data_IF_423826460536
#
_entry.id   IF_423826460536
#
_cell.length_a   1.000
_cell.length_b   1.000
_cell.length_c   1.000
_cell.angle_alpha   90.00
_cell.angle_beta   90.00
_cell.angle_gamma   90.00
#
_symmetry.space_group_name_H-M   'P 1'
#
loop_
_entity.id
_entity.type
_entity.pdbx_description
1 polymer ?
#
# COMPACT_ATOMS: atom_id res chain seq x y z
N UNK A 1 -21.93 -10.32 27.95
CA UNK A 1 -21.59 -10.81 26.83
C UNK A 1 -20.14 -9.52 26.86
N UNK A 2 -19.10 -9.85 26.56
CA UNK A 2 -18.38 -8.43 26.29
C UNK A 2 -18.76 -7.69 25.06
N UNK A 3 -18.76 -6.40 25.23
CA UNK A 3 -19.01 -5.48 23.98
C UNK A 3 -18.13 -5.53 23.35
N UNK A 4 -17.94 -5.79 21.76
CA UNK A 4 -16.85 -5.43 21.25
C UNK A 4 -16.73 -3.89 21.24
N UNK A 5 -15.23 -3.58 21.50
CA UNK A 5 -15.09 -2.31 21.54
C UNK A 5 -15.44 -1.54 20.23
N UNK A 6 -16.32 -0.44 19.94
CA UNK A 6 -16.76 0.27 19.47
C UNK A 6 -15.40 1.68 18.63
N UNK A 7 -15.43 1.32 17.91
CA UNK A 7 -13.97 2.55 17.82
C UNK A 7 -14.77 3.37 16.82
N UNK A 8 -14.73 4.44 18.02
CA UNK A 8 -15.50 5.63 18.18
C UNK A 8 -14.93 6.96 17.09
N UNK A 9 -13.92 6.76 16.86
CA UNK A 9 -12.93 7.73 15.74
C UNK A 9 -13.80 6.98 14.57
N UNK A 10 -14.30 6.17 13.97
CA UNK A 10 -14.74 5.30 12.88
C UNK A 10 -16.15 6.21 12.43
N UNK A 11 -16.72 6.05 13.78
CA UNK A 11 -18.22 7.21 13.79
C UNK A 11 -18.06 8.91 13.76
N UNK A 12 -17.07 8.90 14.40
CA UNK A 12 -17.40 10.36 14.46
C UNK A 12 -16.89 11.44 13.64
N UNK A 13 -15.92 10.59 12.78
CA UNK A 13 -15.05 11.15 11.64
C UNK A 13 -16.14 11.57 9.71
N UNK A 14 -17.20 10.36 9.87
CA UNK A 14 -17.97 10.36 8.44
C UNK A 14 -16.98 10.95 7.25
N UNK A 15 -15.96 10.06 7.28
CA UNK A 15 -15.29 10.51 5.86
C UNK A 15 -15.70 9.51 4.92
N UNK A 16 -16.46 10.32 4.48
CA UNK A 16 -17.68 9.86 2.84
C UNK A 16 -16.10 9.46 2.18
N UNK A 17 -15.29 8.62 2.52
CA UNK A 17 -14.30 8.32 1.51
C UNK A 17 -15.32 6.79 0.73
N UNK A 18 -15.12 6.35 -0.53
CA UNK A 18 -15.42 5.20 -1.21
C UNK A 18 -14.94 4.44 -0.47
N UNK A 19 -15.50 3.23 -0.41
CA UNK A 19 -15.08 1.80 0.59
C UNK A 19 -13.38 1.13 0.23
N UNK A 20 -13.22 1.95 -1.09
CA UNK A 20 -11.25 1.79 -1.15
C UNK A 20 -10.65 2.70 -0.75
N UNK A 21 -10.73 4.29 -0.10
CA UNK A 21 -9.90 4.67 0.00
C UNK A 21 -9.77 5.00 1.36
N UNK A 22 -8.73 4.68 1.94
CA UNK A 22 -7.67 4.66 3.18
C UNK A 22 -7.30 5.96 4.34
N UNK A 23 -8.13 6.33 4.95
CA UNK A 23 -7.74 7.50 5.80
C UNK A 23 -6.92 6.83 7.30
N UNK A 24 -6.12 6.82 7.84
CA UNK A 24 -5.55 6.89 9.17
C UNK A 24 -4.61 7.74 10.01
N UNK A 25 -4.78 8.33 11.00
CA UNK A 25 -4.17 9.13 11.57
C UNK A 25 -3.86 8.61 12.81
N UNK A 26 -1.76 8.53 12.80
CA UNK A 26 -1.38 8.05 13.98
C UNK A 26 -0.54 9.38 14.88
N UNK A 27 -0.76 9.81 15.84
CA UNK A 27 -0.45 10.99 15.97
C UNK A 27 -0.21 12.72 15.16
N UNK A 28 1.11 13.15 14.80
CA UNK A 28 0.83 13.57 13.36
C UNK A 28 1.17 13.39 12.30
N UNK A 29 1.24 11.63 12.09
CA UNK A 29 1.71 10.78 10.39
C UNK A 29 0.02 10.69 10.35
N UNK A 30 -0.30 10.97 9.09
CA UNK A 30 -1.01 10.27 8.28
C UNK A 30 -1.37 9.50 7.04
N UNK A 31 -1.57 8.36 7.09
CA UNK A 31 -1.49 7.04 6.22
C UNK A 31 -2.91 7.79 5.56
N UNK A 32 -2.64 7.74 4.21
CA UNK A 32 -3.75 8.04 3.13
C UNK A 32 -3.21 6.93 1.40
N UNK A 33 -4.46 6.55 1.42
CA UNK A 33 -4.29 6.02 0.05
C UNK A 33 -5.67 6.42 -0.15
N UNK A 34 -5.83 6.33 -2.14
CA UNK A 34 -7.21 6.49 -2.74
C UNK A 34 -7.65 5.14 -2.92
N UNK A 35 -6.94 3.82 -2.61
CA UNK A 35 -7.22 2.89 -3.17
C UNK A 35 -6.35 1.36 -1.59
N UNK A 36 -7.11 0.60 -1.21
CA UNK A 36 -7.24 -0.30 -0.31
C UNK A 36 -5.84 -1.41 -0.91
N UNK A 37 -5.45 -1.25 -2.27
CA UNK A 37 -4.23 -2.07 -3.10
C UNK A 37 -3.28 -1.63 -3.36
N UNK A 38 -3.57 0.30 -2.99
CA UNK A 38 -1.98 0.92 -2.98
C UNK A 38 -1.28 1.12 -1.70
N UNK A 39 0.24 1.05 -1.61
CA UNK A 39 0.57 1.59 0.04
C UNK A 39 0.44 2.82 0.21
N UNK A 40 -0.29 3.19 1.04
CA UNK A 40 -0.79 4.20 1.67
C UNK A 40 0.76 5.96 1.73
N UNK A 41 0.20 6.59 1.16
CA UNK A 41 1.41 7.68 1.51
C UNK A 41 1.22 8.20 2.47
N UNK A 42 2.57 8.04 3.13
CA UNK A 42 2.83 8.88 4.67
C UNK A 42 2.92 9.78 4.34
N UNK A 43 2.20 10.83 5.61
CA UNK A 43 2.39 12.34 5.48
C UNK A 43 2.36 12.45 6.91
N UNK A 44 3.65 12.84 7.03
CA UNK A 44 3.74 14.07 8.40
C UNK A 44 3.40 15.04 7.82
N UNK A 45 2.58 15.84 8.85
CA UNK A 45 1.75 17.49 8.77
C UNK A 45 3.17 18.42 9.00
N UNK A 46 4.38 17.76 8.61
CA UNK A 46 5.70 18.64 8.98
C UNK A 46 5.76 18.64 7.00
N UNK A 47 6.36 20.58 7.29
CA UNK A 47 7.48 20.43 5.81
C UNK A 47 8.63 19.70 6.17
N UNK A 48 9.25 19.36 5.24
CA UNK A 48 10.63 18.55 5.62
C UNK A 48 11.51 19.57 5.99
N UNK A 49 12.31 19.20 7.31
CA UNK A 49 13.48 20.41 7.30
C UNK A 49 14.34 20.68 6.29
N UNK A 50 14.77 22.10 6.05
CA UNK A 50 16.53 22.21 4.99
C UNK A 50 17.32 21.02 5.05
N UNK A 51 17.69 20.56 6.89
CA UNK A 51 18.69 19.40 6.69
C UNK A 51 18.54 18.55 6.14
N UNK A 52 16.84 18.19 6.47
CA UNK A 52 16.93 16.47 5.58
C UNK A 52 16.52 16.84 3.96
N UNK A 53 16.12 18.12 3.18
CA UNK A 53 16.32 18.36 2.31
C UNK A 53 17.70 17.76 1.43
N UNK A 54 18.58 18.63 2.33
CA UNK A 54 20.31 18.34 2.39
C UNK A 54 20.63 17.20 2.04
N UNK A 55 20.59 16.15 3.14
CA UNK A 55 21.09 14.98 3.14
C UNK A 55 20.04 13.89 1.82
N UNK A 56 18.92 14.25 1.31
CA UNK A 56 18.73 13.78 0.26
C UNK A 56 19.70 13.98 -0.62
N UNK A 57 19.45 15.00 -1.40
CA UNK A 57 20.22 15.72 -2.46
C UNK A 57 21.85 15.60 -2.29
N UNK A 58 22.41 15.16 -1.13
CA UNK A 58 24.29 14.46 -1.00
C UNK A 58 23.68 13.36 -1.34
N UNK A 59 22.15 12.36 -0.71
CA UNK A 59 22.17 11.12 -1.26
C UNK A 59 22.42 10.63 -2.74
N UNK A 60 21.82 11.71 -3.47
CA UNK A 60 21.05 11.54 -4.93
C UNK A 60 22.75 11.79 -5.43
N UNK A 61 23.42 12.91 -5.28
CA UNK A 61 24.59 13.38 -5.77
C UNK A 61 25.43 12.08 -5.60
N UNK A 62 25.92 11.71 -4.44
CA UNK A 62 27.03 10.29 -3.97
C UNK A 62 26.74 9.30 -5.13
N UNK A 63 25.34 9.07 -5.08
CA UNK A 63 24.74 7.31 -5.86
C UNK A 63 24.74 7.65 -7.07
N UNK A 64 24.91 8.80 -7.76
CA UNK A 64 25.10 9.43 -8.97
C UNK A 64 23.70 9.32 -9.73
N UNK A 65 22.39 9.68 -9.10
CA UNK A 65 21.30 9.70 -9.09
C UNK A 65 20.60 10.65 -9.95
N UNK A 66 20.43 10.08 -11.31
CA UNK A 66 19.80 11.24 -12.30
C UNK A 66 18.60 11.68 -12.39
N UNK A 67 17.84 13.19 -12.16
CA UNK A 67 16.70 13.63 -12.51
C UNK A 67 16.41 14.72 -13.35
N UNK A 68 15.21 14.27 -13.87
CA UNK A 68 14.51 15.57 -14.82
C UNK A 68 13.76 16.59 -14.08
N UNK A 69 13.59 16.49 -12.95
CA UNK A 69 13.09 17.62 -12.35
C UNK A 69 13.70 17.88 -10.39
N UNK A 70 13.67 19.42 -10.39
CA UNK A 70 14.80 19.50 -9.14
C UNK A 70 14.43 18.46 -7.43
N UNK A 71 12.85 17.91 -7.81
CA UNK A 71 12.75 17.53 -6.44
C UNK A 71 11.46 16.08 -6.70
N UNK A 72 11.93 15.71 -7.98
CA UNK A 72 11.64 13.85 -8.51
C UNK A 72 12.00 12.57 -7.48
N UNK A 73 13.24 13.11 -6.83
CA UNK A 73 13.11 12.08 -5.65
C UNK A 73 13.28 12.27 -3.97
N UNK A 74 12.84 13.68 -3.93
CA UNK A 74 12.57 14.11 -3.02
C UNK A 74 10.93 13.51 -2.47
N UNK A 75 10.30 13.90 -3.48
CA UNK A 75 8.49 13.27 -3.26
C UNK A 75 8.50 11.52 -3.23
N UNK A 76 9.55 11.01 -3.42
CA UNK A 76 9.71 9.16 -2.70
C UNK A 76 9.90 9.11 -1.79
N UNK A 77 11.27 9.99 -1.80
CA UNK A 77 12.27 9.35 -0.04
C UNK A 77 11.38 10.00 0.94
N UNK A 78 10.66 11.29 1.37
CA UNK A 78 9.88 12.39 1.32
C UNK A 78 8.69 11.02 3.01
N UNK A 79 7.97 10.07 2.35
CA UNK A 79 6.71 9.48 3.16
C UNK A 79 8.04 8.24 3.82
N UNK A 80 9.34 8.15 3.13
CA UNK A 80 10.07 7.33 3.82
C UNK A 80 11.27 7.93 5.06
N UNK A 81 11.25 9.01 5.29
CA UNK A 81 11.86 9.91 5.92
C UNK A 81 10.48 10.01 6.97
N UNK A 82 9.63 10.40 6.96
CA UNK A 82 8.55 10.96 7.74
C UNK A 82 8.10 9.59 8.82
N UNK A 83 8.39 8.49 8.30
CA UNK A 83 8.54 6.82 8.90
C UNK A 83 9.77 6.90 10.07
N UNK A 84 10.77 7.22 9.08
CA UNK A 84 12.06 6.79 10.19
C UNK A 84 11.96 8.10 11.40
N UNK A 85 11.51 9.26 11.55
CA UNK A 85 10.88 9.92 12.03
C UNK A 85 10.40 9.85 13.57
N UNK A 86 9.55 8.21 13.05
CA UNK A 86 9.12 7.42 14.14
C UNK A 86 9.76 6.42 14.84
N UNK A 87 9.79 6.67 16.42
CA UNK A 87 10.20 5.78 16.81
C UNK A 87 10.26 4.42 16.62
N UNK A 88 11.45 3.47 16.76
CA UNK A 88 10.83 1.79 16.17
C UNK A 88 9.97 1.09 16.95
N UNK A 89 9.38 1.04 18.36
CA UNK A 89 8.59 0.81 19.12
C UNK A 89 7.26 1.34 18.14
N UNK A 90 7.11 2.41 17.94
CA UNK A 90 5.60 2.90 17.87
C UNK A 90 5.60 2.93 15.96
N UNK A 91 6.61 2.24 15.39
CA UNK A 91 6.35 1.86 13.85
C UNK A 91 5.55 0.35 13.87
N UNK A 92 5.78 -0.61 14.58
CA UNK A 92 5.37 -1.77 14.75
C UNK A 92 3.83 -1.70 15.13
N UNK A 93 3.66 -0.58 15.90
CA UNK A 93 2.15 0.02 16.82
C UNK A 93 1.25 0.56 15.35
N UNK A 94 1.77 1.47 14.77
CA UNK A 94 1.50 1.87 13.55
C UNK A 94 1.09 0.99 11.93
N UNK A 95 1.85 0.06 12.14
CA UNK A 95 1.80 -0.97 11.39
C UNK A 95 0.82 -1.61 11.30
N UNK A 96 0.36 -2.33 12.88
CA UNK A 96 -0.34 -3.12 13.29
C UNK A 96 -1.82 -2.59 13.15
N UNK A 97 -1.67 -1.10 13.53
CA UNK A 97 -3.47 -0.12 12.89
C UNK A 97 -3.80 -0.44 11.76
N UNK A 98 -2.68 -0.44 10.75
CA UNK A 98 -2.53 -0.26 9.55
C UNK A 98 -3.50 -1.68 8.63
N UNK A 99 -3.01 -2.64 9.29
CA UNK A 99 -3.26 -3.78 8.78
C UNK A 99 -4.27 -4.36 9.58
N UNK A 100 -4.72 -3.33 10.71
CA UNK A 100 -6.15 -4.31 11.55
C UNK A 100 -7.39 -2.97 10.18
N UNK A 101 -6.78 -1.63 9.95
CA UNK A 101 -7.93 -0.70 9.23
C UNK A 101 -8.00 -1.44 7.68
N UNK A 102 -6.99 -2.19 7.07
CA UNK A 102 -7.11 -2.69 6.06
C UNK A 102 -8.12 -3.75 6.14
N UNK A 103 -8.04 -4.71 6.84
CA UNK A 103 -8.68 -5.63 6.95
C UNK A 103 -10.08 -5.33 7.08
N UNK A 104 -10.26 -4.72 8.05
CA UNK A 104 -11.68 -4.23 8.30
C UNK A 104 -12.28 -3.87 6.80
N UNK A 105 -11.56 -2.67 6.29
CA UNK A 105 -11.99 -1.77 4.82
C UNK A 105 -12.03 -3.31 4.33
N UNK A 106 -11.71 -4.23 3.43
CA UNK A 106 -12.05 -5.45 2.56
C UNK A 106 -13.06 -5.49 3.17
N UNK A 107 -13.31 -6.27 4.51
CA UNK A 107 -14.43 -7.18 5.01
C UNK A 107 -15.82 -6.15 4.97
N UNK A 108 -15.64 -5.15 5.24
CA UNK A 108 -16.84 -4.10 4.91
C UNK A 108 -17.24 -3.98 2.93
N UNK A 109 -16.37 -3.92 2.37
CA UNK A 109 -16.64 -3.99 1.14
C UNK A 109 -16.86 -5.50 0.43
N UNK A 110 -16.63 -6.32 1.11
CA UNK A 110 -16.78 -7.41 0.46
C UNK A 110 -18.34 -7.32 0.47
N UNK A 111 -18.88 -7.57 1.95
CA UNK A 111 -19.98 -7.50 2.57
C UNK A 111 -21.34 -6.18 1.57
N UNK A 112 -20.53 -5.13 1.38
CA UNK A 112 -20.93 -4.40 1.00
C UNK A 112 -21.43 -4.62 -0.64
N UNK A 113 -20.67 -5.77 -1.45
CA UNK A 113 -20.85 -6.15 -2.83
C UNK A 113 -21.73 -7.33 -2.52
N UNK A 114 -21.95 -8.00 -1.50
CA UNK A 114 -23.07 -9.15 -1.30
C UNK A 114 -24.53 -8.63 -1.17
N UNK A 115 -24.63 -7.34 -0.10
CA UNK A 115 -25.83 -6.99 -0.40
C UNK A 115 -26.07 -5.81 -1.55
N UNK A 116 -25.72 -5.93 -2.49
CA UNK A 116 -25.62 -5.72 -3.71
C UNK A 116 -26.05 -6.71 -4.78
N UNK A 117 -25.26 -7.79 -4.55
CA UNK A 117 -26.05 -8.96 -5.50
C UNK A 117 -27.34 -9.55 -4.81
N UNK A 118 -27.55 -9.65 -3.89
CA UNK A 118 -29.17 -9.55 -3.56
C UNK A 118 -29.85 -9.19 -3.68
N UNK A 119 -29.45 -7.61 -3.79
CA UNK A 119 -30.54 -6.75 -4.70
C UNK A 119 -30.77 -6.77 -5.95
N UNK A 120 -29.58 -6.98 -7.01
CA UNK A 120 -29.81 -7.06 -8.05
C UNK A 120 -30.19 -8.07 -8.94
N UNK A 121 -30.17 -9.32 -8.22
CA UNK A 121 -30.49 -10.78 -8.29
C UNK A 121 -31.30 -11.12 -7.72
N UNK A 122 -32.58 -11.15 -7.33
CA UNK A 122 -33.82 -11.78 -6.91
C UNK A 122 -35.50 -12.15 -7.46
N UNK A 123 -35.82 -12.51 -6.64
CA UNK A 123 -36.99 -12.83 -7.11
C UNK A 123 -38.09 -11.96 -7.69
N UNK A 124 -37.69 -10.63 -7.28
CA UNK A 124 -38.28 -9.30 -8.41
C UNK A 124 -37.21 -8.79 -8.96
N UNK A 125 -35.89 -8.59 -9.02
CA UNK A 125 -35.23 -8.12 -10.01
C UNK A 125 -34.25 -9.23 -10.09
N UNK A 126 -34.44 -8.81 -11.35
CA UNK A 126 -32.60 -9.57 -12.41
C UNK A 126 -31.88 -8.85 -13.38
N UNK A 127 -30.90 -8.57 -13.02
CA UNK A 127 -30.28 -8.05 -14.04
C UNK A 127 -28.89 -8.47 -13.86
N UNK A 128 -28.14 -8.94 -14.40
CA UNK A 128 -27.56 -10.00 -14.41
C UNK A 128 -26.13 -9.32 -15.34
N UNK A 129 -26.36 -8.50 -15.85
CA UNK A 129 -25.25 -7.78 -16.75
C UNK A 129 -24.20 -6.80 -15.57
N UNK A 130 -25.35 -6.65 -14.30
CA UNK A 130 -24.55 -5.54 -13.34
C UNK A 130 -24.20 -6.39 -12.48
N UNK A 131 -24.10 -8.18 -12.31
CA UNK A 131 -23.93 -8.98 -11.26
C UNK A 131 -22.14 -9.56 -11.58
N UNK A 132 -21.42 -9.48 -12.77
CA UNK A 132 -20.66 -10.07 -13.31
C UNK A 132 -19.47 -8.90 -12.84
N UNK A 133 -19.27 -8.15 -12.82
CA UNK A 133 -18.54 -6.80 -12.13
C UNK A 133 -18.33 -6.66 -10.47
N UNK A 134 -19.46 -6.69 -10.17
CA UNK A 134 -19.81 -7.39 -8.66
C UNK A 134 -18.97 -8.15 -7.88
N UNK A 135 -19.01 -9.20 -8.73
CA UNK A 135 -18.86 -10.79 -8.64
C UNK A 135 -16.90 -10.74 -8.49
N UNK A 136 -16.57 -10.08 -9.54
CA UNK A 136 -15.11 -9.86 -10.19
C UNK A 136 -14.41 -9.13 -8.73
N UNK A 137 -15.58 -7.70 -8.29
CA UNK A 137 -14.63 -7.37 -7.59
C UNK A 137 -14.36 -7.88 -6.21
N UNK A 138 -15.55 -8.28 -6.04
CA UNK A 138 -15.79 -9.31 -4.39
C UNK A 138 -14.59 -10.39 -4.32
N UNK A 139 -14.45 -11.24 -5.32
CA UNK A 139 -13.37 -12.23 -5.38
C UNK A 139 -11.81 -11.74 -5.29
N UNK A 140 -11.71 -10.29 -6.38
CA UNK A 140 -10.59 -9.56 -5.72
C UNK A 140 -10.20 -9.25 -4.81
N UNK A 141 -11.07 -9.07 -3.67
CA UNK A 141 -11.04 -8.09 -2.31
C UNK A 141 -10.53 -9.67 -1.65
N UNK A 142 -11.23 -10.47 -2.36
CA UNK A 142 -11.12 -11.69 -0.88
C UNK A 142 -9.64 -12.59 -1.23
N UNK A 143 -9.40 -12.07 -2.18
CA UNK A 143 -8.10 -12.65 -2.49
C UNK A 143 -7.02 -11.29 -1.55
N UNK A 144 -7.34 -10.23 -2.04
CA UNK A 144 -6.29 -9.26 -1.23
C UNK A 144 -6.44 -9.74 0.35
N UNK A 145 -7.80 -9.90 0.96
CA UNK A 145 -7.83 -10.51 2.34
C UNK A 145 -6.96 -11.80 2.73
N UNK A 146 -6.79 -12.90 1.66
CA UNK A 146 -6.22 -13.89 2.39
C UNK A 146 -4.90 -13.71 2.43
N UNK A 147 -4.59 -12.82 1.46
CA UNK A 147 -2.99 -12.04 1.32
C UNK A 147 -2.65 -11.07 2.56
N UNK A 148 -3.53 -10.57 2.85
CA UNK A 148 -3.08 -10.23 4.12
C UNK A 148 -3.11 -11.13 5.68
N UNK A 149 -3.88 -11.58 5.60
CA UNK A 149 -4.06 -12.74 6.96
C UNK A 149 -2.52 -13.21 6.88
N UNK A 150 -1.85 -13.75 5.51
CA UNK A 150 -0.50 -14.37 5.15
C UNK A 150 1.00 -13.57 5.67
N UNK A 151 0.38 -11.97 5.68
CA UNK A 151 1.16 -11.02 6.21
C UNK A 151 1.82 -11.55 7.74
N UNK A 152 3.11 -11.25 7.81
CA UNK A 152 3.72 -11.40 9.49
C UNK A 152 3.65 -9.93 9.67
N UNK A 153 3.66 -9.48 10.90
CA UNK A 153 3.80 -8.30 11.73
C UNK A 153 5.25 -7.78 11.90
N UNK A 154 5.97 -7.44 11.28
CA UNK A 154 7.04 -7.03 11.32
C UNK A 154 7.45 -5.55 11.28
N UNK A 155 8.58 -5.24 11.86
CA UNK A 155 8.89 -3.93 12.47
C UNK A 155 8.85 -3.06 10.95
N UNK A 156 9.49 -3.62 10.06
CA UNK A 156 10.47 -2.93 9.09
C UNK A 156 9.15 -3.08 7.87
N UNK A 157 8.01 -3.87 7.92
CA UNK A 157 7.31 -3.91 7.04
C UNK A 157 6.72 -3.00 5.94
N UNK A 158 6.11 -1.68 6.68
CA UNK A 158 5.99 -0.43 6.18
C UNK A 158 7.06 0.15 5.69
N UNK A 159 8.17 0.53 6.02
CA UNK A 159 9.11 0.72 5.73
C UNK A 159 9.43 0.04 4.07
N UNK A 160 9.67 -1.10 3.98
CA UNK A 160 9.62 -1.73 2.89
C UNK A 160 8.47 -1.97 1.88
N UNK A 161 7.28 -1.81 2.00
CA UNK A 161 6.32 -1.03 1.47
C UNK A 161 6.61 0.50 0.83
N UNK A 162 7.30 1.06 1.20
CA UNK A 162 7.56 2.75 0.97
C UNK A 162 8.66 2.49 0.15
N UNK A 163 9.32 1.58 0.27
CA UNK A 163 11.15 1.48 -0.30
C UNK A 163 10.67 0.85 -1.94
N UNK A 164 9.23 0.18 -2.45
CA UNK A 164 9.14 -0.20 -3.86
C UNK A 164 9.16 0.98 -4.49
N UNK A 165 8.45 1.65 -4.32
CA UNK A 165 8.19 2.69 -5.56
C UNK A 165 9.71 3.50 -5.84
N UNK A 166 10.96 3.40 -4.72
CA UNK A 166 11.39 4.09 -5.06
C UNK A 166 12.68 2.88 -5.97
N UNK A 167 12.61 1.60 -5.39
CA UNK A 167 13.14 0.74 -6.23
C UNK A 167 12.90 0.73 -7.23
N UNK A 168 11.52 1.17 -7.51
CA UNK A 168 11.18 0.43 -8.98
C UNK A 168 11.66 1.58 -9.78
N UNK A 169 11.33 3.17 -9.71
CA UNK A 169 12.13 4.00 -10.73
C UNK A 169 13.51 4.08 -10.81
N UNK A 170 14.33 3.48 -9.26
CA UNK A 170 15.46 3.26 -10.09
C UNK A 170 15.59 2.09 -10.61
N UNK A 171 15.01 1.26 -11.37
CA UNK A 171 15.10 -0.34 -11.81
C UNK A 171 15.02 0.72 -13.36
N UNK A 172 13.81 1.55 -13.30
CA UNK A 172 12.94 2.20 -14.56
C UNK A 172 14.13 3.51 -15.23
N UNK A 173 15.18 3.49 -14.80
CA UNK A 173 16.54 4.39 -14.60
C UNK A 173 17.35 3.39 -14.99
N UNK A 174 17.42 1.92 -15.07
CA UNK A 174 18.74 1.17 -15.71
C UNK A 174 19.40 1.18 -14.72
N UNK A 175 19.22 0.82 -13.42
CA UNK A 175 19.63 1.04 -12.56
C UNK A 175 20.37 -0.46 -12.13
N UNK A 176 21.40 -1.02 -11.68
CA UNK A 176 22.10 -2.53 -11.84
C UNK A 176 21.11 -2.70 -10.06
N UNK A 177 20.78 -4.60 -9.83
CA UNK A 177 20.50 -4.90 -8.73
C UNK A 177 21.43 -4.37 -7.27
N UNK A 178 22.21 -4.93 -7.84
CA UNK A 178 23.93 -4.15 -7.14
C UNK A 178 23.48 -2.67 -6.53
N UNK A 179 23.32 -1.41 -7.52
CA UNK A 179 23.71 0.02 -7.06
C UNK A 179 21.75 0.06 -6.49
N UNK A 180 21.25 -0.39 -7.00
CA UNK A 180 19.54 -0.21 -6.02
C UNK A 180 20.25 -0.74 -4.46
N UNK A 181 20.58 -1.72 -3.75
CA UNK A 181 20.71 -2.25 -2.63
C UNK A 181 22.06 -1.33 -2.25
N UNK A 182 22.78 -0.95 -2.53
CA UNK A 182 23.61 0.19 -1.93
C UNK A 182 23.43 1.63 -1.78
N UNK A 183 22.65 1.71 -2.94
CA UNK A 183 21.90 3.55 -2.85
C UNK A 183 20.91 3.37 -1.53
N UNK A 184 20.32 2.14 -1.48
CA UNK A 184 19.09 2.02 -0.46
C UNK A 184 19.70 2.09 1.02
N UNK A 185 20.34 0.93 1.27
CA UNK A 185 21.01 1.00 2.09
C UNK A 185 22.26 2.17 2.50
N UNK A 186 22.61 3.10 1.94
CA UNK A 186 23.27 4.74 2.22
C UNK A 186 22.13 5.45 2.04
N UNK A 187 20.59 5.44 2.07
CA UNK A 187 19.99 6.34 2.24
C UNK A 187 19.65 5.81 3.54
N UNK A 188 19.65 5.07 4.17
CA UNK A 188 19.42 4.34 5.94
C UNK A 188 19.91 4.39 6.46
N UNK A 189 21.39 4.34 6.34
CA UNK A 189 22.19 5.09 6.86
C UNK A 189 22.51 6.42 7.13
N UNK A 190 22.31 7.74 6.37
CA UNK A 190 21.95 8.56 6.62
C UNK A 190 21.14 9.68 7.57
N UNK A 191 20.00 8.52 7.37
CA UNK A 191 18.91 8.73 8.20
C UNK A 191 19.08 7.69 9.83
N UNK A 192 20.34 7.49 10.34
CA UNK A 192 20.75 7.14 11.06
C UNK A 192 19.70 5.48 11.61
N UNK A 193 19.29 4.86 10.27
CA UNK A 193 19.11 3.64 10.78
C UNK A 193 19.60 2.47 11.06
N UNK A 194 19.38 1.68 11.71
CA UNK A 194 19.76 0.72 12.54
C UNK A 194 19.50 -0.56 12.17
N UNK A 195 19.29 -0.85 10.87
CA UNK A 195 19.03 -2.36 10.09
C UNK A 195 20.29 -2.20 9.14
N UNK A 196 21.00 -3.05 9.20
CA UNK A 196 22.31 -3.57 8.18
C UNK A 196 21.51 -4.57 7.00
N UNK A 197 21.62 -3.98 6.06
CA UNK A 197 21.24 -4.71 4.64
C UNK A 197 19.63 -4.56 4.02
N UNK A 198 19.17 -3.23 4.51
CA UNK A 198 17.89 -2.97 4.28
C UNK A 198 17.43 -3.00 2.50
N UNK A 199 18.44 -2.79 1.88
CA UNK A 199 18.47 -3.30 0.21
C UNK A 199 18.56 -4.69 0.00
N UNK A 200 19.18 -5.51 0.68
CA UNK A 200 18.95 -6.53 0.29
C UNK A 200 17.53 -7.12 1.02
N UNK A 201 17.27 -7.10 2.16
CA UNK A 201 15.64 -7.25 2.90
C UNK A 201 14.48 -6.62 1.95
N UNK A 202 14.76 -5.25 1.12
CA UNK A 202 13.48 -5.38 -0.18
C UNK A 202 13.61 -6.77 -1.61
N UNK A 203 14.79 -6.96 -1.64
CA UNK A 203 14.61 -7.84 -2.67
C UNK A 203 14.20 -8.97 -2.23
N UNK A 204 14.57 -9.41 -0.66
CA UNK A 204 13.56 -10.51 -0.16
C UNK A 204 12.17 -10.34 -0.08
N UNK A 205 11.84 -9.00 0.21
CA UNK A 205 10.47 -8.52 0.45
C UNK A 205 9.89 -8.83 -0.51
N UNK A 206 10.32 -7.85 -1.52
CA UNK A 206 9.30 -8.38 -3.11
C UNK A 206 9.06 -9.93 -3.31
N UNK A 207 9.80 -10.65 -2.44
CA UNK A 207 9.96 -11.83 -2.76
C UNK A 207 8.46 -12.79 -2.19
N UNK A 208 8.19 -12.00 -1.25
CA UNK A 208 6.91 -12.12 -0.30
C UNK A 208 6.36 -11.52 -0.79
N UNK A 209 5.10 -11.24 -1.53
CA UNK A 209 4.17 -9.99 -2.14
C UNK A 209 3.46 -9.75 -1.37
N UNK A 210 4.49 -8.17 -1.40
CA UNK A 210 3.20 -7.06 -0.95
C UNK A 210 2.27 -7.32 -2.68
N UNK A 211 1.05 -6.88 -2.20
CA UNK A 211 -0.33 -6.82 -3.35
C UNK A 211 0.19 -7.23 -4.42
N UNK A 212 0.01 -8.46 -4.70
CA UNK A 212 1.41 -8.88 -5.80
C UNK A 212 0.63 -8.11 -7.24
N UNK A 213 1.74 -7.65 -7.65
CA UNK A 213 1.15 -6.59 -9.13
C UNK A 213 0.45 -7.36 -9.56
N UNK A 214 -0.13 -9.03 -9.89
CA UNK A 214 -1.09 -9.59 -10.50
C UNK A 214 -2.15 -9.06 -10.21
N UNK A 215 -2.27 -8.56 -8.79
CA UNK A 215 -3.55 -8.50 -8.41
C UNK A 215 -3.71 -6.84 -8.40
N UNK A 216 -2.80 -5.84 -8.63
CA UNK A 216 -3.38 -4.40 -8.94
C UNK A 216 -3.35 -4.73 -10.89
N UNK A 217 -3.27 -5.79 -11.23
CA UNK A 217 -3.29 -6.26 -12.76
C UNK A 217 -4.44 -6.18 -12.98
N UNK A 218 -4.70 -7.53 -12.13
CA UNK A 218 -6.63 -7.57 -11.75
C UNK A 218 -7.57 -6.79 -12.13
N UNK A 219 -7.12 -5.49 -10.93
CA UNK A 219 -8.10 -4.42 -10.37
C UNK A 219 -7.80 -3.55 -12.28
N UNK A 220 -6.62 -3.31 -12.45
CA UNK A 220 -6.63 -2.21 -13.71
C UNK A 220 -7.16 -3.04 -14.33
N UNK A 221 -7.45 -4.32 -15.29
CA UNK A 221 -7.88 -4.91 -16.18
C UNK A 221 -9.65 -5.35 -16.26
N UNK A 222 -9.86 -5.36 -14.17
CA UNK A 222 -11.77 -5.20 -14.13
C UNK A 222 -11.86 -3.93 -14.21
N UNK A 223 -10.91 -3.14 -14.32
CA UNK A 223 -12.01 -1.64 -14.86
C UNK A 223 -11.98 -1.04 -16.18
N UNK A 224 -10.89 -2.20 -16.68
CA UNK A 224 -10.88 -1.59 -18.59
C UNK A 224 -11.57 -3.10 -19.18
N UNK A 225 -12.24 -3.95 -18.51
CA UNK A 225 -13.38 -5.09 -18.82
C UNK A 225 -14.43 -5.49 -17.70
N UNK A 226 -14.64 -4.77 -17.06
CA UNK A 226 -15.56 -4.75 -16.11
C UNK A 226 -16.79 -6.29 -16.61
N UNK A 227 -17.22 -6.76 -17.77
CA UNK A 227 -18.00 -6.92 -17.73
C UNK A 227 -17.79 -8.70 -18.65
N UNK A 228 -16.36 -8.41 -18.44
CA UNK A 228 -15.96 -10.12 -18.65
C UNK A 228 -16.29 -11.07 -17.63
N UNK A 229 -16.31 -12.24 -17.65
CA UNK A 229 -16.60 -13.40 -17.04
C UNK A 229 -15.09 -13.30 -15.80
N UNK A 230 -15.75 -13.75 -14.45
CA UNK A 230 -15.02 -13.58 -13.59
C UNK A 230 -13.65 -14.63 -13.91
N UNK A 231 -14.06 -15.78 -13.99
CA UNK A 231 -13.13 -16.97 -14.81
C UNK A 231 -11.88 -16.22 -15.69
N UNK A 232 -12.30 -15.29 -16.98
CA UNK A 232 -11.29 -14.36 -17.95
C UNK A 232 -10.25 -13.89 -16.94
N UNK A 233 -11.15 -12.98 -16.21
CA UNK A 233 -10.06 -11.57 -15.56
C UNK A 233 -9.36 -12.53 -14.21
N UNK A 234 -9.53 -13.33 -13.22
CA UNK A 234 -8.91 -13.75 -12.06
C UNK A 234 -7.82 -14.84 -12.96
N UNK A 235 -8.54 -15.43 -13.57
CA UNK A 235 -7.62 -16.89 -13.99
C UNK A 235 -6.62 -17.19 -14.54
N UNK A 236 -6.36 -15.81 -15.83
CA UNK A 236 -5.75 -15.44 -16.45
C UNK A 236 -4.49 -14.83 -15.72
N UNK A 237 -4.70 -14.28 -14.78
CA UNK A 237 -3.35 -13.58 -13.71
C UNK A 237 -3.01 -15.45 -12.86
N UNK A 238 -4.23 -15.85 -12.05
CA UNK A 238 -3.80 -16.92 -11.36
C UNK A 238 -2.81 -17.95 -11.65
N UNK A 239 -2.81 -18.89 -13.33
CA UNK A 239 -2.61 -19.21 -13.92
C UNK A 239 -0.85 -19.02 -14.38
N UNK A 240 0.05 -18.21 -14.13
CA UNK A 240 1.22 -17.94 -14.03
C UNK A 240 2.00 -17.56 -13.32
#
# INVERSE_FOLDING_TARGET
MPRKKVNWELEWFKIHNPPEQFYFKFGKTVLLSNNLFHTPTVTTNSVLSTKVVEKIFDWESANKISKKRNFEWLDIIKPIVDLLDIPKEKRKELFKYYKETQQVKLEQSIEAIKKAEANLYNDNVVLPHLLEPLKIYKAIYQLALDYFFKRETGENQLLYDLLIPLKEKMEDKDFSQYKIKSSIDDLMERFDYDSTSVGQSIYKYVKKPYFPKKILKMIDEADEHPYEPIYSVINKHLSK
#
